data_IF_572630626910
#
_entry.id   IF_572630626910
#
_cell.length_a   1.000
_cell.length_b   1.000
_cell.length_c   1.000
_cell.angle_alpha   90.00
_cell.angle_beta   90.00
_cell.angle_gamma   90.00
#
_symmetry.space_group_name_H-M   'P 1'
#
loop_
_entity.id
_entity.type
_entity.pdbx_description
1 polymer ?
#
# COMPACT_ATOMS: atom_id res chain seq x y z
N UNK A 1 7.11 22.97 13.72
CA UNK A 1 7.14 21.46 13.25
C UNK A 1 5.82 20.69 13.93
N UNK A 2 6.62 20.20 14.89
CA UNK A 2 6.22 18.68 15.81
C UNK A 2 4.34 18.84 15.79
N UNK A 3 3.96 19.95 16.06
CA UNK A 3 2.73 20.15 16.28
C UNK A 3 1.89 19.87 14.65
N UNK A 4 2.26 20.23 13.88
CA UNK A 4 1.73 19.72 12.19
C UNK A 4 1.67 18.46 12.15
N UNK A 5 2.42 17.72 12.60
CA UNK A 5 2.66 16.14 12.29
C UNK A 5 2.21 15.82 13.29
N UNK A 6 1.57 15.98 14.21
CA UNK A 6 0.57 15.40 14.89
C UNK A 6 -1.15 15.89 14.56
N UNK A 7 -0.89 17.24 14.11
CA UNK A 7 -2.51 17.58 13.47
C UNK A 7 -2.39 16.74 12.26
N UNK A 8 -1.44 16.15 11.05
CA UNK A 8 -1.28 15.09 10.01
C UNK A 8 -1.88 14.17 10.64
N UNK A 9 -1.15 13.37 11.48
CA UNK A 9 -1.37 12.23 11.78
C UNK A 9 -2.65 11.35 12.60
N UNK A 10 -3.26 12.82 13.37
CA UNK A 10 -4.58 12.82 13.65
C UNK A 10 -5.55 12.63 12.33
N UNK A 11 -5.64 13.85 11.37
CA UNK A 11 -6.17 13.81 10.51
C UNK A 11 -6.35 12.68 9.77
N UNK A 12 -5.56 12.11 9.04
CA UNK A 12 -5.21 10.21 8.21
C UNK A 12 -5.46 9.78 9.32
N UNK A 13 -5.00 8.67 10.48
CA UNK A 13 -5.49 7.73 10.96
C UNK A 13 -7.31 8.42 11.54
N UNK A 14 -7.45 9.53 12.13
CA UNK A 14 -8.81 9.76 12.60
C UNK A 14 -10.11 9.72 11.48
N UNK A 15 -9.61 10.58 10.01
CA UNK A 15 -9.96 10.50 8.39
C UNK A 15 -10.38 8.97 8.14
N UNK A 16 -9.25 7.98 8.04
CA UNK A 16 -9.11 6.46 7.74
C UNK A 16 -10.28 6.18 8.64
N UNK A 17 -9.94 5.64 10.09
CA UNK A 17 -10.99 5.18 10.97
C UNK A 17 -12.83 5.41 10.58
N UNK A 18 -12.52 6.64 10.75
CA UNK A 18 -14.26 7.04 10.37
C UNK A 18 -14.60 6.84 9.27
N UNK A 19 -13.54 6.93 7.89
CA UNK A 19 -14.40 6.62 6.37
C UNK A 19 -14.59 4.83 6.96
N UNK A 20 -13.35 4.11 7.20
CA UNK A 20 -13.78 2.73 7.42
C UNK A 20 -15.41 2.34 8.26
N UNK A 21 -15.36 3.09 9.43
CA UNK A 21 -16.37 2.64 9.87
C UNK A 21 -17.67 3.69 9.67
N UNK A 22 -17.82 4.19 8.65
CA UNK A 22 -18.90 4.64 7.63
C UNK A 22 -19.09 3.75 7.18
N UNK A 23 -18.61 3.57 6.20
CA UNK A 23 -18.66 2.16 4.89
C UNK A 23 -19.14 0.60 6.14
N UNK A 24 -18.58 0.33 6.99
CA UNK A 24 -19.02 -1.05 7.75
C UNK A 24 -20.62 -0.95 8.01
N UNK A 25 -21.21 0.44 8.51
CA UNK A 25 -21.92 0.66 9.04
C UNK A 25 -23.01 1.23 7.70
N UNK A 26 -22.36 1.10 6.63
CA UNK A 26 -23.27 1.28 5.44
C UNK A 26 -23.79 3.10 5.72
N UNK A 27 -23.06 4.04 6.53
CA UNK A 27 -23.71 5.52 6.59
C UNK A 27 -23.52 6.17 5.12
N UNK A 28 -22.35 6.06 4.17
CA UNK A 28 -21.98 6.53 3.19
C UNK A 28 -23.26 7.23 2.52
N UNK A 29 -24.02 6.49 2.11
CA UNK A 29 -25.33 7.17 1.07
C UNK A 29 -26.23 7.77 2.10
N UNK A 30 -26.37 7.95 2.99
CA UNK A 30 -26.99 9.13 3.82
C UNK A 30 -26.26 10.61 3.72
N UNK A 31 -24.85 10.55 3.62
CA UNK A 31 -23.75 11.80 2.92
C UNK A 31 -23.16 11.96 1.83
N UNK A 32 -23.14 11.22 1.10
CA UNK A 32 -22.51 11.36 -0.40
C UNK A 32 -23.78 10.89 -1.27
N UNK A 33 -23.68 11.25 -2.48
CA UNK A 33 -24.46 10.95 -3.19
C UNK A 33 -24.17 9.28 -3.97
N UNK A 34 -24.89 8.45 -4.15
CA UNK A 34 -24.68 6.93 -4.18
C UNK A 34 -23.93 6.49 -5.59
N UNK A 35 -23.38 7.01 -5.92
CA UNK A 35 -22.15 6.77 -7.05
C UNK A 35 -20.97 6.59 -6.48
N UNK A 36 -20.66 7.59 -5.74
CA UNK A 36 -19.24 8.23 -4.53
C UNK A 36 -19.15 7.15 -3.44
N UNK A 37 -20.46 6.86 -2.86
CA UNK A 37 -20.41 5.95 -1.56
C UNK A 37 -20.45 4.64 -2.23
N UNK A 38 -20.57 3.94 -3.06
CA UNK A 38 -20.09 2.56 -3.87
C UNK A 38 -19.29 2.37 -3.87
N UNK A 39 -18.72 3.54 -4.79
CA UNK A 39 -16.86 3.75 -5.09
C UNK A 39 -16.05 3.61 -3.83
N UNK A 40 -16.60 4.04 -3.04
CA UNK A 40 -15.70 4.22 -1.59
C UNK A 40 -15.99 3.01 -1.22
N UNK A 41 -17.27 2.45 -0.77
CA UNK A 41 -17.51 0.85 0.12
C UNK A 41 -16.52 -0.05 -0.46
N UNK A 42 -16.41 -0.19 -2.13
CA UNK A 42 -15.65 -1.05 -2.61
C UNK A 42 -14.30 -0.75 -2.79
N UNK A 43 -13.59 0.33 -1.81
CA UNK A 43 -12.01 0.51 -1.81
C UNK A 43 -12.22 0.73 0.06
N UNK A 44 -13.00 -0.26 0.29
CA UNK A 44 -12.76 -0.51 1.82
C UNK A 44 -11.38 -1.66 2.12
N UNK A 45 -11.04 -2.21 1.68
CA UNK A 45 -9.57 -2.82 2.32
C UNK A 45 -8.54 -2.12 1.81
N UNK A 46 -8.53 -1.62 1.09
CA UNK A 46 -7.21 -0.32 0.91
C UNK A 46 -7.38 0.80 1.53
N UNK A 47 -8.46 0.62 2.34
CA UNK A 47 -8.40 1.86 3.43
C UNK A 47 -7.82 0.99 4.56
N UNK A 48 -8.53 -0.31 4.65
CA UNK A 48 -7.79 -0.91 6.00
C UNK A 48 -6.51 -1.35 5.82
N UNK A 49 -6.08 -1.67 5.03
CA UNK A 49 -4.88 -2.04 4.91
C UNK A 49 -3.78 -1.03 4.36
N UNK A 50 -4.11 0.55 4.10
CA UNK A 50 -3.54 1.30 4.19
C UNK A 50 -3.14 2.62 5.69
N UNK A 51 -4.19 2.35 6.26
CA UNK A 51 -4.86 2.28 7.94
C UNK A 51 -3.45 1.79 8.40
N UNK A 52 -3.40 -0.08 8.05
CA UNK A 52 -2.23 -1.06 9.04
C UNK A 52 -1.36 -0.91 8.38
N UNK A 53 -0.60 -0.55 7.23
CA UNK A 53 1.02 -0.32 6.73
C UNK A 53 0.98 1.07 7.25
N UNK A 54 0.18 2.10 7.24
CA UNK A 54 1.34 3.51 7.77
C UNK A 54 1.09 3.30 9.03
N UNK A 55 0.65 2.95 10.23
CA UNK A 55 0.43 2.67 11.19
C UNK A 55 1.95 1.97 11.57
N UNK A 56 1.96 0.80 10.77
CA UNK A 56 3.42 -0.11 10.95
C UNK A 56 4.80 0.72 10.90
N UNK A 57 4.68 1.39 9.55
CA UNK A 57 5.63 2.05 9.42
C UNK A 57 5.83 3.23 10.42
N UNK A 58 5.30 4.29 10.58
CA UNK A 58 5.59 4.85 11.76
C UNK A 58 5.40 4.42 12.63
N UNK A 59 4.94 3.55 13.99
CA UNK A 59 5.10 3.05 15.19
C UNK A 59 5.61 1.99 15.47
N UNK A 60 5.15 1.30 14.71
CA UNK A 60 5.39 -0.79 15.31
C UNK A 60 6.85 -0.67 14.76
N UNK A 61 7.45 -0.27 13.48
CA UNK A 61 8.51 -0.61 12.57
C UNK A 61 9.69 -0.17 12.99
N UNK A 62 10.02 1.21 13.54
CA UNK A 62 10.78 1.75 14.63
C UNK A 62 10.80 0.93 16.02
N UNK A 63 9.89 0.99 16.32
CA UNK A 63 9.93 0.40 17.98
C UNK A 63 10.34 -1.34 18.05
N UNK A 64 10.46 -2.01 17.03
CA UNK A 64 10.70 -3.46 16.77
C UNK A 64 12.28 -3.57 16.38
N UNK A 65 12.39 -2.52 15.12
CA UNK A 65 13.72 -2.66 15.13
C UNK A 65 14.97 -2.75 16.44
N UNK A 66 14.31 -1.33 16.90
CA UNK A 66 15.37 -1.29 18.42
C UNK A 66 15.28 -2.02 19.45
N UNK A 67 14.31 -3.02 19.34
CA UNK A 67 14.24 -3.69 20.79
C UNK A 67 13.92 -5.10 20.44
N UNK A 68 14.79 -5.48 19.15
CA UNK A 68 14.92 -6.63 18.47
C UNK A 68 14.03 -7.61 18.29
N UNK A 69 12.67 -7.46 18.74
CA UNK A 69 11.36 -8.28 18.41
C UNK A 69 10.60 -8.77 17.44
N UNK A 70 11.94 -9.53 16.74
CA UNK A 70 11.28 -10.09 15.42
C UNK A 70 10.27 -11.31 15.86
N UNK A 71 10.16 -11.81 16.90
CA UNK A 71 9.29 -12.77 17.18
C UNK A 71 7.62 -12.14 16.79
N UNK A 72 7.58 -10.69 17.47
CA UNK A 72 6.04 -9.75 17.28
C UNK A 72 5.84 -10.30 15.87
N UNK A 73 6.82 -9.86 14.83
CA UNK A 73 6.51 -9.65 13.55
C UNK A 73 5.54 -11.01 13.00
N UNK A 74 6.26 -11.97 13.72
CA UNK A 74 5.69 -13.13 12.92
C UNK A 74 4.62 -13.30 13.43
N UNK A 75 4.44 -13.10 14.69
CA UNK A 75 3.16 -13.47 15.87
C UNK A 75 1.77 -12.89 14.91
N UNK A 76 2.44 -11.33 14.95
CA UNK A 76 1.01 -10.45 14.23
C UNK A 76 1.01 -10.87 12.82
N UNK A 77 1.88 -11.49 11.83
CA UNK A 77 1.69 -11.75 10.29
C UNK A 77 1.27 -13.34 10.17
N UNK A 78 1.33 -14.38 11.56
CA UNK A 78 0.48 -15.59 11.84
C UNK A 78 -1.14 -15.25 12.15
N UNK A 79 -1.04 -14.08 12.60
CA UNK A 79 -2.39 -13.34 13.47
C UNK A 79 -3.33 -13.14 12.35
N UNK A 80 -2.86 -11.91 11.36
CA UNK A 80 -3.28 -11.47 10.14
C UNK A 80 -3.75 -12.83 9.26
N UNK A 81 -2.78 -13.85 8.95
CA UNK A 81 -3.24 -15.00 8.19
C UNK A 81 -4.32 -15.74 8.87
N UNK A 82 -4.60 -15.52 10.12
CA UNK A 82 -5.49 -16.50 10.49
C UNK A 82 -6.59 -15.96 10.89
N UNK A 83 -6.93 -14.41 10.89
CA UNK A 83 -8.06 -13.83 10.55
C UNK A 83 -8.92 -13.69 9.14
N UNK A 84 -8.00 -13.95 8.62
CA UNK A 84 -7.92 -13.39 6.82
C UNK A 84 -8.74 -14.74 6.55
N UNK A 85 -8.09 -16.05 7.17
CA UNK A 85 -8.77 -17.15 6.79
C UNK A 85 -10.70 -17.29 7.55
N UNK A 86 -9.90 -17.00 8.34
CA UNK A 86 -11.68 -16.98 9.21
C UNK A 86 -12.43 -16.07 8.65
N UNK A 87 -12.35 -14.93 8.16
CA UNK A 87 -12.73 -14.03 7.39
C UNK A 87 -13.61 -14.75 6.20
N UNK A 88 -12.73 -15.01 5.30
CA UNK A 88 -12.44 -16.05 4.41
C UNK A 88 -14.10 -16.87 4.44
N UNK A 89 -13.60 -17.84 5.58
CA UNK A 89 -14.99 -18.79 6.14
C UNK A 89 -15.91 -18.43 6.76
N UNK A 90 -16.15 -17.41 7.21
CA UNK A 90 -17.32 -17.06 7.89
C UNK A 90 -18.30 -16.99 7.12
N UNK A 91 -19.52 -16.91 8.05
CA UNK A 91 -20.92 -16.02 7.18
C UNK A 91 -21.25 -15.08 7.58
N UNK A 92 -19.93 -13.97 7.91
CA UNK A 92 -20.59 -12.79 8.05
C UNK A 92 -20.77 -12.23 6.58
N UNK A 93 -21.55 -10.82 6.59
CA UNK A 93 -22.08 -10.06 5.50
C UNK A 93 -20.60 -9.76 4.74
N UNK A 94 -21.12 -9.79 3.26
CA UNK A 94 -19.68 -9.44 2.31
C UNK A 94 -18.73 -8.56 2.33
N UNK A 95 -19.27 -7.14 3.00
CA UNK A 95 -18.55 -6.30 3.70
C UNK A 95 -17.66 -6.69 4.86
N UNK A 96 -17.48 -7.49 5.47
CA UNK A 96 -16.74 -7.88 6.57
C UNK A 96 -15.65 -8.95 5.75
N UNK A 97 -16.58 -10.05 4.67
CA UNK A 97 -16.02 -11.26 4.39
C UNK A 97 -14.42 -10.51 3.36
N UNK A 98 -14.91 -9.55 2.41
CA UNK A 98 -13.74 -9.05 1.58
C UNK A 98 -12.35 -8.55 2.41
N UNK A 99 -12.63 -8.05 4.05
CA UNK A 99 -11.61 -7.66 4.44
C UNK A 99 -10.55 -8.86 4.33
N UNK A 100 -10.97 -10.07 4.23
CA UNK A 100 -10.17 -11.15 4.26
C UNK A 100 -8.79 -10.60 3.20
N UNK A 101 -8.86 -10.49 2.77
CA UNK A 101 -7.94 -10.41 1.35
C UNK A 101 -6.91 -9.14 1.85
N UNK A 102 -7.29 -7.84 3.06
CA UNK A 102 -6.92 -7.28 3.50
C UNK A 102 -5.26 -8.13 4.12
N UNK A 103 -6.39 -8.96 5.54
CA UNK A 103 -5.56 -9.29 6.44
C UNK A 103 -4.46 -10.55 5.85
N UNK A 104 -4.61 -11.13 4.77
CA UNK A 104 -3.78 -12.15 3.81
C UNK A 104 -2.48 -11.20 2.94
N UNK A 105 -3.06 -9.88 2.73
CA UNK A 105 -2.39 -9.06 2.03
C UNK A 105 -1.08 -8.59 3.45
N UNK A 106 -1.56 -8.24 4.50
CA UNK A 106 -0.81 -7.60 5.88
C UNK A 106 -0.04 -9.05 6.44
N UNK A 107 -0.33 -10.10 6.14
CA UNK A 107 0.16 -10.97 6.57
C UNK A 107 1.76 -11.37 6.06
N UNK A 108 1.97 -11.06 4.44
CA UNK A 108 3.20 -11.21 4.27
C UNK A 108 3.61 -9.90 3.99
N UNK A 109 2.86 -8.65 3.64
CA UNK A 109 3.42 -6.98 3.43
C UNK A 109 4.17 -7.16 5.25
N UNK A 110 3.40 -7.19 5.98
CA UNK A 110 4.52 -6.94 7.21
C UNK A 110 5.67 -6.94 7.42
N UNK A 111 6.10 -8.58 7.23
CA UNK A 111 7.29 -8.89 7.48
C UNK A 111 8.13 -8.62 6.28
N UNK A 112 7.34 -8.36 5.45
CA UNK A 112 8.63 -7.55 4.49
C UNK A 112 9.07 -6.26 4.53
N UNK A 113 8.06 -5.35 5.30
CA UNK A 113 8.28 -3.83 5.77
C UNK A 113 9.07 -3.85 6.54
N UNK A 114 9.35 -5.10 7.57
CA UNK A 114 10.16 -5.24 8.61
C UNK A 114 11.61 -5.62 8.78
N UNK A 115 11.45 -6.14 7.00
CA UNK A 115 12.73 -6.19 6.47
C UNK A 115 13.69 -5.51 6.93
N UNK A 116 15.52 -5.87 6.68
CA UNK A 116 16.28 -4.91 7.32
C UNK A 116 16.42 -4.36 5.81
N UNK A 117 17.08 -3.34 5.67
CA UNK A 117 17.17 -2.23 5.13
C UNK A 117 18.24 -1.77 4.95
N UNK A 118 19.04 -0.97 3.60
CA UNK A 118 18.82 -0.91 1.95
C UNK A 118 18.55 -2.67 2.01
N UNK A 119 17.35 -2.63 0.77
CA UNK A 119 17.47 -3.74 -0.01
C UNK A 119 17.40 -3.86 -1.48
N UNK A 120 18.39 -4.47 -1.78
CA UNK A 120 18.68 -4.46 -3.36
C UNK A 120 18.17 -3.97 -4.36
N UNK A 121 17.83 -3.37 -5.12
CA UNK A 121 16.46 -2.97 -6.54
C UNK A 121 16.85 -4.35 -7.14
N UNK A 122 17.20 -4.61 -7.68
CA UNK A 122 17.16 -6.32 -8.20
C UNK A 122 16.20 -7.35 -7.30
N UNK A 123 16.48 -7.00 -6.15
CA UNK A 123 15.81 -7.97 -5.07
C UNK A 123 14.35 -7.52 -4.88
N UNK A 124 14.19 -6.29 -5.13
CA UNK A 124 12.72 -5.55 -5.15
C UNK A 124 12.04 -6.04 -6.11
N UNK A 125 12.63 -5.89 -7.20
CA UNK A 125 12.34 -5.86 -8.47
C UNK A 125 11.95 -7.37 -8.69
N UNK A 126 12.66 -8.67 -8.60
CA UNK A 126 12.13 -10.27 -8.26
C UNK A 126 11.50 -10.40 -7.67
N UNK A 127 11.49 -9.80 -6.24
CA UNK A 127 9.77 -9.64 -5.63
C UNK A 127 8.85 -10.00 -6.15
N UNK A 128 8.70 -8.54 -6.74
CA UNK A 128 7.60 -7.92 -7.74
C UNK A 128 7.18 -8.96 -8.75
N UNK A 129 8.29 -8.96 -9.64
CA UNK A 129 8.21 -9.91 -10.91
C UNK A 129 7.67 -11.32 -10.28
N UNK A 130 8.15 -11.65 -9.12
CA UNK A 130 7.76 -13.24 -9.20
C UNK A 130 6.24 -13.59 -8.68
N UNK A 131 5.50 -12.31 -7.81
CA UNK A 131 4.41 -12.07 -7.87
C UNK A 131 3.65 -12.10 -9.29
N UNK A 132 4.04 -10.99 -9.91
CA UNK A 132 3.25 -10.81 -11.35
C UNK A 132 3.55 -12.07 -12.20
N UNK A 133 4.49 -12.97 -12.14
CA UNK A 133 4.55 -13.84 -12.88
C UNK A 133 3.68 -15.60 -12.28
N UNK A 134 3.52 -15.10 -11.14
CA UNK A 134 2.48 -16.25 -10.57
C UNK A 134 1.22 -15.99 -11.16
N UNK A 135 0.94 -14.69 -10.59
CA UNK A 135 -0.57 -13.95 -11.51
C UNK A 135 -0.29 -14.33 -12.70
N UNK A 136 0.15 -13.91 -13.85
CA UNK A 136 -0.33 -14.63 -15.34
C UNK A 136 -0.28 -15.85 -15.50
N UNK A 137 0.61 -16.61 -14.53
CA UNK A 137 0.59 -18.38 -15.23
C UNK A 137 -0.21 -18.72 -14.67
N UNK A 138 -0.91 -18.00 -13.16
CA UNK A 138 -2.06 -18.65 -12.22
C UNK A 138 -3.76 -18.17 -12.87
N UNK A 139 -3.50 -16.92 -13.80
CA UNK A 139 -4.88 -16.27 -13.94
C UNK A 139 -5.92 -16.76 -14.31
N UNK A 140 -6.22 -17.80 -14.67
CA UNK A 140 -7.70 -18.72 -14.83
C UNK A 140 -7.88 -19.31 -13.91
N UNK A 141 -7.35 -19.29 -12.82
CA UNK A 141 -7.75 -19.58 -11.38
C UNK A 141 -8.53 -19.00 -10.67
N UNK A 142 -9.39 -19.74 -9.97
CA UNK A 142 -10.45 -18.54 -9.30
C UNK A 142 -9.76 -17.64 -7.96
N UNK A 143 -8.37 -18.46 -7.53
CA UNK A 143 -7.62 -17.70 -6.41
C UNK A 143 -7.28 -16.60 -6.47
N UNK A 144 -6.51 -16.65 -8.17
CA UNK A 144 -5.90 -15.16 -8.56
C UNK A 144 -6.59 -14.44 -8.71
N UNK A 145 -7.90 -14.52 -8.97
CA UNK A 145 -9.14 -13.68 -9.21
C UNK A 145 -9.57 -12.80 -7.68
N UNK A 146 -9.41 -13.65 -6.64
CA UNK A 146 -10.29 -13.72 -5.19
C UNK A 146 -8.90 -13.55 -4.57
N UNK A 147 -8.21 -12.96 -5.01
CA UNK A 147 -7.11 -12.38 -4.38
C UNK A 147 -6.53 -11.42 -5.08
N UNK A 148 -6.84 -10.86 -5.79
CA UNK A 148 -6.52 -9.29 -6.89
C UNK A 148 -5.66 -8.40 -6.50
N UNK A 149 -6.54 -8.19 -5.46
CA UNK A 149 -6.29 -7.26 -4.70
C UNK A 149 -4.69 -7.05 -3.86
N UNK A 150 -4.74 -8.49 -2.96
CA UNK A 150 -3.80 -8.98 -2.29
C UNK A 150 -2.73 -8.99 -3.02
N UNK A 151 -2.34 -9.51 -4.17
CA UNK A 151 -1.50 -9.88 -5.36
C UNK A 151 -1.18 -8.41 -5.83
N UNK A 152 -2.03 -7.30 -6.03
CA UNK A 152 -1.56 -6.12 -6.57
C UNK A 152 -0.60 -5.45 -6.15
N UNK A 153 -1.32 -5.25 -4.49
CA UNK A 153 -0.49 -4.58 -3.24
C UNK A 153 1.19 -5.40 -3.36
N UNK A 154 1.10 -6.95 -3.15
CA UNK A 154 2.42 -7.18 -3.25
C UNK A 154 3.35 -7.37 -4.32
N UNK A 155 2.59 -6.81 -5.68
CA UNK A 155 3.53 -6.31 -6.74
C UNK A 155 3.61 -5.35 -6.79
N UNK A 156 3.02 -4.08 -6.17
CA UNK A 156 3.25 -2.76 -6.32
C UNK A 156 4.27 -2.43 -4.88
N UNK A 157 4.24 -3.17 -3.52
CA UNK A 157 4.53 -2.49 -2.60
C UNK A 157 6.50 -2.60 -2.65
N UNK A 158 6.79 -3.70 -3.04
CA UNK A 158 8.37 -3.64 -3.23
C UNK A 158 8.83 -2.51 -4.33
N UNK A 159 8.15 -2.37 -5.35
CA UNK A 159 8.28 -1.42 -6.38
C UNK A 159 7.86 0.23 -5.58
N UNK A 160 6.99 0.68 -5.06
CA UNK A 160 6.92 1.81 -4.07
C UNK A 160 7.77 1.57 -3.21
N UNK A 161 7.97 1.27 -2.52
CA UNK A 161 8.82 1.40 -0.76
C UNK A 161 10.50 1.09 -1.12
N UNK A 162 10.91 0.06 -2.50
CA UNK A 162 12.31 0.06 -2.69
C UNK A 162 12.80 0.13 -3.63
N UNK A 163 11.62 0.42 -4.86
CA UNK A 163 11.99 1.06 -6.20
C UNK A 163 12.31 2.48 -6.69
N UNK A 164 11.47 3.11 -6.00
CA UNK A 164 10.62 4.54 -6.79
C UNK A 164 11.15 5.33 -5.29
N UNK A 165 10.50 5.08 -3.94
CA UNK A 165 10.52 6.17 -3.14
C UNK A 165 11.03 4.94 -1.87
N UNK A 166 12.53 4.71 -2.02
CA UNK A 166 13.49 4.17 -0.62
C UNK A 166 13.37 4.94 0.36
N UNK A 167 12.80 6.27 0.55
CA UNK A 167 13.43 6.73 1.87
C UNK A 167 12.08 6.61 2.52
N UNK A 168 10.59 5.54 2.42
CA UNK A 168 9.52 5.30 3.29
C UNK A 168 9.95 4.34 4.13
N UNK A 169 11.07 3.63 3.74
CA UNK A 169 11.71 2.26 4.75
C UNK A 169 13.02 2.74 5.44
N UNK A 170 13.47 3.37 3.72
CA UNK A 170 15.23 3.82 4.31
C UNK A 170 15.05 5.20 4.63
N UNK A 171 15.25 5.61 5.86
CA UNK A 171 15.62 7.26 6.03
C UNK A 171 16.95 8.16 5.16
N UNK A 172 17.80 6.98 4.99
CA UNK A 172 19.45 7.27 4.50
C UNK A 172 19.24 7.07 3.31
N UNK A 173 18.17 6.56 2.43
CA UNK A 173 18.08 6.39 0.80
C UNK A 173 18.16 7.87 0.27
N UNK A 174 18.85 8.00 -0.79
CA UNK A 174 18.80 8.94 -1.69
C UNK A 174 17.04 9.00 -2.49
N UNK A 175 16.68 9.78 -2.69
CA UNK A 175 14.61 9.94 -3.20
C UNK A 175 14.91 11.24 -3.97
N UNK A 176 14.25 11.37 -4.99
CA UNK A 176 13.72 12.23 -5.77
C UNK A 176 12.35 12.69 -5.65
N UNK A 177 11.90 13.74 -5.95
CA UNK A 177 10.65 14.48 -5.81
C UNK A 177 10.05 14.35 -7.24
N UNK A 178 10.51 14.16 -8.06
CA UNK A 178 10.65 14.44 -9.74
C UNK A 178 9.81 12.64 -9.76
N UNK A 179 10.39 11.91 -9.35
CA UNK A 179 10.32 10.47 -9.38
C UNK A 179 8.97 10.34 -8.43
N UNK A 180 8.91 10.28 -7.14
CA UNK A 180 8.12 10.12 -6.36
C UNK A 180 6.73 10.72 -6.85
N UNK A 181 6.81 12.34 -7.46
CA UNK A 181 5.48 13.28 -7.84
C UNK A 181 4.94 12.25 -8.82
N UNK A 182 5.69 11.63 -9.88
CA UNK A 182 5.44 10.84 -11.07
C UNK A 182 4.74 9.58 -10.75
N UNK A 183 5.85 8.82 -9.74
CA UNK A 183 4.45 7.71 -9.51
C UNK A 183 3.59 8.00 -8.11
N UNK A 184 3.06 9.01 -7.53
CA UNK A 184 1.84 8.91 -7.24
C UNK A 184 0.78 9.94 -8.09
N UNK A 185 1.47 10.44 -9.21
CA UNK A 185 0.35 10.65 -10.38
C UNK A 185 0.23 9.59 -11.35
N UNK A 186 1.10 8.28 -11.03
CA UNK A 186 0.71 7.12 -11.91
C UNK A 186 -0.32 6.59 -10.62
N UNK A 187 -0.27 6.46 -9.94
CA UNK A 187 -0.98 5.73 -8.86
C UNK A 187 -2.40 6.22 -8.67
N UNK A 188 -2.60 7.08 -9.01
CA UNK A 188 -3.71 8.38 -9.27
C UNK A 188 -4.48 7.87 -10.14
N UNK A 189 -3.92 8.18 -11.60
CA UNK A 189 -4.30 7.86 -12.93
C UNK A 189 -4.37 6.60 -13.73
N UNK A 190 -3.41 5.70 -13.37
CA UNK A 190 -3.45 4.30 -13.75
C UNK A 190 -4.89 3.72 -13.51
N UNK A 191 -5.77 4.08 -11.98
CA UNK A 191 -6.31 3.29 -12.24
C UNK A 191 -8.00 3.55 -12.94
N UNK A 192 -8.25 4.82 -13.02
CA UNK A 192 -8.74 5.98 -13.91
C UNK A 192 -8.78 5.41 -15.50
N UNK A 193 -7.72 5.64 -15.84
CA UNK A 193 -7.39 4.76 -17.21
C UNK A 193 -7.16 3.32 -17.88
N UNK A 194 -7.04 2.50 -16.82
CA UNK A 194 -7.30 0.96 -16.96
C UNK A 194 -8.90 1.20 -17.18
N UNK A 195 -9.69 1.89 -16.11
CA UNK A 195 -11.47 1.55 -16.36
C UNK A 195 -12.24 2.10 -17.39
N UNK A 196 -11.29 2.99 -17.81
CA UNK A 196 -11.70 3.34 -18.95
C UNK A 196 -11.42 3.02 -20.49
N UNK A 197 -10.17 1.89 -20.59
CA UNK A 197 -9.79 1.23 -21.37
C UNK A 197 -10.75 0.15 -20.93
N UNK A 198 -11.30 -0.90 -20.27
CA UNK A 198 -12.01 -1.44 -19.69
C UNK A 198 -13.64 -1.30 -20.64
N UNK A 199 -14.15 -0.21 -19.67
CA UNK A 199 -15.36 0.08 -19.84
C UNK A 199 -16.02 1.14 -21.53
N UNK A 200 -14.96 1.93 -21.41
CA UNK A 200 -15.54 2.58 -23.26
C UNK A 200 -14.84 2.44 -24.36
N UNK A 201 -13.47 2.08 -24.37
CA UNK A 201 -12.66 1.08 -25.22
C UNK A 201 -12.72 -0.31 -26.25
N UNK A 202 -13.36 -1.44 -24.62
CA UNK A 202 -13.65 -2.34 -24.92
C UNK A 202 -12.26 -3.42 -25.32
N UNK A 203 -11.05 -2.98 -24.92
CA UNK A 203 -10.18 -3.73 -25.61
C UNK A 203 -9.99 -5.54 -25.06
N UNK A 204 -9.43 -6.15 -25.91
CA UNK A 204 -9.74 -7.64 -26.25
C UNK A 204 -8.68 -8.57 -26.13
N UNK A 205 -8.14 -9.86 -25.96
CA UNK A 205 -6.88 -10.53 -25.99
C UNK A 205 -6.30 -10.12 -24.39
N UNK A 206 -4.97 -10.80 -24.82
CA UNK A 206 -4.01 -10.73 -23.87
C UNK A 206 -3.96 -9.49 -22.87
N UNK A 207 -3.83 -8.17 -23.61
CA UNK A 207 -3.97 -7.20 -23.18
C UNK A 207 -5.54 -6.41 -22.75
N UNK A 208 -6.11 -6.95 -23.09
CA UNK A 208 -7.50 -6.86 -22.30
C UNK A 208 -8.36 -7.65 -20.60
N UNK A 209 -7.45 -8.97 -20.85
CA UNK A 209 -7.21 -9.99 -19.71
C UNK A 209 -6.61 -8.99 -19.26
N UNK A 210 -4.96 -8.13 -19.05
CA UNK A 210 -4.61 -7.16 -18.04
C UNK A 210 -5.15 -6.11 -17.73
N UNK A 211 -6.10 -5.53 -18.49
CA UNK A 211 -6.95 -4.39 -18.11
C UNK A 211 -7.79 -4.69 -17.27
N UNK A 212 -8.41 -5.73 -17.35
CA UNK A 212 -9.51 -6.22 -16.75
C UNK A 212 -8.93 -6.49 -15.04
N UNK A 213 -7.96 -7.59 -15.09
CA UNK A 213 -7.01 -7.27 -13.78
C UNK A 213 -6.73 -6.07 -13.16
N UNK A 214 -5.68 -5.08 -13.99
CA UNK A 214 -5.48 -4.05 -13.54
C UNK A 214 -6.76 -3.04 -13.08
N UNK A 215 -7.91 -3.32 -13.43
CA UNK A 215 -8.95 -2.47 -12.76
C UNK A 215 -9.41 -3.05 -11.36
N UNK A 216 -9.20 -4.58 -11.36
CA UNK A 216 -9.62 -4.98 -9.90
C UNK A 216 -8.43 -4.80 -8.84
N UNK A 217 -7.08 -4.44 -9.35
CA UNK A 217 -6.39 -4.34 -8.45
C UNK A 217 -6.38 -2.59 -7.78
N UNK A 218 -7.51 -1.99 -8.16
CA UNK A 218 -7.57 -0.13 -8.06
C UNK A 218 -7.41 -0.07 -6.00
N UNK A 219 -8.03 -0.97 -5.25
CA UNK A 219 -7.74 -0.92 -3.78
C UNK A 219 -6.10 -0.37 -3.62
N UNK A 220 -5.31 -1.85 -4.41
CA UNK A 220 -3.65 -1.51 -4.21
C UNK A 220 -2.96 0.02 -4.77
N UNK A 221 -3.87 0.50 -5.73
CA UNK A 221 -3.06 1.70 -6.11
C UNK A 221 -3.69 2.89 -5.23
N UNK A 222 -5.02 3.24 -4.59
CA UNK A 222 -5.24 3.84 -3.74
C UNK A 222 -4.64 3.35 -2.28
N UNK A 223 -4.28 2.32 -1.60
CA UNK A 223 -3.90 2.03 -0.32
C UNK A 223 -2.38 2.42 -0.43
N UNK A 224 -1.41 2.37 -1.63
CA UNK A 224 0.15 3.36 -1.76
C UNK A 224 -0.15 4.15 -2.03
N UNK A 225 -1.10 4.74 -2.68
CA UNK A 225 -1.14 6.38 -2.74
C UNK A 225 -1.40 6.95 -1.19
N UNK A 226 -2.24 6.76 -0.55
CA UNK A 226 -2.02 6.89 0.67
C UNK A 226 -1.65 6.86 1.49
N UNK A 227 -1.17 5.53 1.63
CA UNK A 227 0.35 5.71 2.35
C UNK A 227 1.83 6.42 2.25
N UNK A 228 1.75 6.51 0.88
CA UNK A 228 3.13 7.09 0.25
C UNK A 228 2.93 8.96 0.82
N UNK A 229 2.13 9.31 0.31
CA UNK A 229 1.25 10.60 0.16
C UNK A 229 1.54 10.86 2.00
N UNK A 230 1.09 10.04 2.69
CA UNK A 230 0.79 10.10 4.52
C UNK A 230 2.41 10.39 4.73
N UNK A 231 2.92 9.20 4.47
CA UNK A 231 4.31 9.03 5.02
C UNK A 231 4.95 9.96 4.79
N UNK A 232 5.03 10.94 3.34
CA UNK A 232 6.18 11.59 2.87
C UNK A 232 6.18 13.29 3.42
N UNK A 233 4.40 13.75 3.72
CA UNK A 233 3.95 14.55 4.20
C UNK A 233 4.57 14.68 6.21
N UNK A 234 4.45 13.55 6.63
CA UNK A 234 4.69 13.39 8.03
C UNK A 234 6.18 13.17 8.11
N UNK A 235 6.48 12.70 7.64
CA UNK A 235 8.66 12.99 7.61
C UNK A 235 9.09 14.29 6.92
N UNK A 236 8.54 15.41 5.93
CA UNK A 236 8.63 16.56 5.76
C UNK A 236 9.54 16.32 4.94
N UNK A 237 9.47 15.35 3.82
CA UNK A 237 11.02 15.27 3.06
C UNK A 237 10.07 16.00 1.49
N UNK A 238 10.00 16.67 1.58
CA UNK A 238 9.94 17.87 0.46
C UNK A 238 11.02 18.78 -0.36
N UNK A 239 11.69 17.43 -1.29
CA UNK A 239 13.15 18.52 -1.88
C UNK A 239 13.64 19.91 -1.33
N UNK A 240 14.77 19.66 -0.44
CA UNK A 240 15.42 21.36 0.14
C UNK A 240 16.35 20.55 0.95
N UNK A 241 17.45 20.87 0.38
CA UNK A 241 19.00 21.02 1.05
C UNK A 241 19.31 19.30 1.99
N UNK A 242 19.67 18.51 0.88
CA UNK A 242 20.80 18.08 0.98
C UNK A 242 21.48 18.08 -0.36
N UNK A 243 21.69 19.07 -0.52
CA UNK A 243 23.70 20.17 -1.32
C UNK A 243 24.18 19.08 -0.58
N UNK A 244 25.29 18.59 -1.59
CA UNK A 244 26.46 17.64 -1.15
C UNK A 244 27.20 19.00 -0.50
N UNK A 245 27.08 19.58 0.72
CA UNK A 245 27.97 20.23 1.22
C UNK A 245 29.26 19.30 1.20
N UNK A 246 30.46 19.96 0.75
CA UNK A 246 31.91 18.84 0.39
C UNK A 246 32.12 18.99 1.55
N UNK A 247 32.31 17.50 2.56
CA UNK A 247 33.53 17.33 3.63
C UNK A 247 34.40 18.10 3.48
N UNK A 248 34.45 19.23 4.62
CA UNK A 248 35.74 19.69 4.55
C UNK A 248 36.98 19.03 4.54
N UNK A 249 38.36 18.95 4.28
CA UNK A 249 39.02 17.94 3.67
C UNK A 249 39.82 17.93 5.48
N UNK A 250 39.94 16.88 5.72
CA UNK A 250 41.12 17.05 6.56
C UNK A 250 42.32 17.83 7.07
N UNK A 251 42.21 19.07 7.90
CA UNK A 251 43.49 19.66 8.04
C UNK A 251 44.46 19.42 7.85
N UNK A 252 45.98 18.66 6.98
CA UNK A 252 47.14 18.26 6.71
C UNK A 252 47.41 18.98 8.48
N UNK A 253 47.69 18.01 9.79
CA UNK A 253 48.62 17.58 10.51
C UNK A 253 49.98 17.37 9.96
#
# INVERSE_FOLDING_TARGET
MRRNKAALSLAFYGGLVLLIALVLAQALPLLLPDGLAIRIGHNSEGLVLALVVACWIQYVRPWVTAGGRGGLVVGVAVTCAVLGVALLLSDLPSRFRTLNETFLAAAVLLPYLQARRPLPRGVAAALSGAVLLAVVAFNRTGAVTDLAETLGVLVLAPIAFDIVDRGILDPTAATSARVRTAWYAFLALAPVAFSLLEYQVGVTGLLGEAVRYAVRITEAFVCLLLVGLYVTAVRGRTDGDRRHDPVPAPAAR
#
